data_IF_225318550553
#
_entry.id   IF_225318550553
#
_cell.length_a   1.000
_cell.length_b   1.000
_cell.length_c   1.000
_cell.angle_alpha   90.00
_cell.angle_beta   90.00
_cell.angle_gamma   90.00
#
_symmetry.space_group_name_H-M   'P 1'
#
loop_
_entity.id
_entity.type
_entity.pdbx_description
1 polymer ?
#
# COMPACT_ATOMS: atom_id res chain seq x y z
N UNK A 1 -15.84 7.71 -9.62
CA UNK A 1 -16.13 6.26 -9.79
C UNK A 1 -15.67 6.32 -7.69
N UNK A 2 -16.53 5.16 -7.77
CA UNK A 2 -16.49 4.83 -6.19
C UNK A 2 -15.11 3.73 -5.74
N UNK A 3 -14.88 3.46 -5.05
CA UNK A 3 -14.24 2.32 -4.41
C UNK A 3 -14.81 0.92 -4.64
N UNK A 4 -13.52 0.16 -4.72
CA UNK A 4 -14.17 -1.25 -5.01
C UNK A 4 -14.03 -2.04 -3.83
N UNK A 5 -14.53 -2.89 -3.07
CA UNK A 5 -14.34 -3.73 -2.03
C UNK A 5 -14.34 -5.60 -2.42
N UNK A 6 -13.92 -6.10 -2.91
CA UNK A 6 -13.67 -7.68 -3.38
C UNK A 6 -14.88 -8.68 -2.91
N UNK A 7 -15.16 -9.78 -2.77
CA UNK A 7 -16.38 -10.47 -1.94
C UNK A 7 -14.96 -11.24 -1.14
N UNK A 8 -15.45 -11.05 0.17
CA UNK A 8 -13.92 -11.78 1.77
C UNK A 8 -13.30 -10.78 2.18
N UNK A 9 -13.52 -9.69 1.34
CA UNK A 9 -12.50 -8.21 2.12
C UNK A 9 -13.08 -7.65 3.02
N UNK A 10 -12.25 -7.59 4.00
CA UNK A 10 -13.09 -6.98 5.42
C UNK A 10 -12.45 -5.28 5.43
N UNK A 11 -13.11 -4.77 5.74
CA UNK A 11 -12.78 -2.78 5.42
C UNK A 11 -13.77 -2.85 7.25
N UNK A 12 -13.24 -2.09 8.03
CA UNK A 12 -13.87 -1.87 9.14
C UNK A 12 -13.14 -0.97 10.14
N UNK A 13 -13.82 -0.09 10.53
CA UNK A 13 -13.46 1.29 11.29
C UNK A 13 -13.49 2.47 10.96
N UNK A 14 -12.51 3.50 11.32
CA UNK A 14 -12.10 4.47 10.65
C UNK A 14 -11.65 4.64 9.46
N UNK A 15 -12.05 3.89 8.30
CA UNK A 15 -11.66 4.32 6.81
C UNK A 15 -11.71 4.72 5.90
N UNK A 16 -10.95 5.48 5.17
CA UNK A 16 -11.64 6.37 4.10
C UNK A 16 -11.11 6.02 2.76
N UNK A 17 -11.74 5.91 1.83
CA UNK A 17 -11.21 5.12 0.32
C UNK A 17 -11.06 6.15 -0.75
N UNK A 18 -10.44 6.92 -1.14
CA UNK A 18 -10.68 7.74 -2.29
C UNK A 18 -11.10 7.30 -4.06
N UNK A 19 -11.75 7.87 -4.23
CA UNK A 19 -12.03 7.50 -5.99
C UNK A 19 -10.96 6.34 -6.45
N UNK A 20 -11.32 5.18 -6.59
CA UNK A 20 -10.63 4.14 -8.02
C UNK A 20 -10.14 3.54 -6.89
N UNK A 21 -9.53 3.28 -5.67
CA UNK A 21 -9.24 2.56 -4.19
C UNK A 21 -10.54 1.19 -4.39
N UNK A 22 -9.40 0.15 -4.28
CA UNK A 22 -9.49 -0.93 -4.16
C UNK A 22 -9.32 -1.98 -3.09
N UNK A 23 -9.69 -2.93 -2.26
CA UNK A 23 -9.70 -3.76 -1.69
C UNK A 23 -10.26 -5.32 -2.26
N UNK A 24 -9.07 -6.44 -2.11
CA UNK A 24 -8.96 -7.38 -2.71
C UNK A 24 -9.49 -8.57 -1.66
N UNK A 25 -9.65 -9.88 -2.58
CA UNK A 25 -9.97 -11.09 -1.94
C UNK A 25 -9.41 -11.21 -0.44
N UNK A 26 -10.00 -11.83 0.75
CA UNK A 26 -9.40 -11.67 1.73
C UNK A 26 -8.61 -10.75 2.39
N UNK A 27 -8.19 -9.21 1.62
CA UNK A 27 -7.86 -8.64 2.57
C UNK A 27 -8.47 -8.08 3.70
N UNK A 28 -7.41 -7.27 4.65
CA UNK A 28 -7.98 -6.51 5.96
C UNK A 28 -8.24 -5.52 6.64
N UNK A 29 -8.46 -4.32 6.34
CA UNK A 29 -8.55 -3.25 6.74
C UNK A 29 -9.10 -2.95 7.43
N UNK A 30 -8.61 -2.42 8.98
CA UNK A 30 -9.08 -2.21 9.84
C UNK A 30 -8.62 -1.14 10.63
N UNK A 31 -9.14 0.20 11.03
CA UNK A 31 -8.83 1.22 11.10
C UNK A 31 -9.47 1.67 12.83
N UNK A 32 -9.16 0.85 14.01
CA UNK A 32 -9.58 0.32 15.18
C UNK A 32 -9.24 1.91 16.24
N UNK A 33 -8.39 1.56 16.46
CA UNK A 33 -7.63 2.76 17.42
C UNK A 33 -7.08 3.74 17.16
N UNK A 34 -6.88 3.96 15.15
CA UNK A 34 -6.16 5.22 14.52
C UNK A 34 -7.06 5.17 13.19
N UNK A 35 -7.24 6.19 12.52
CA UNK A 35 -7.84 6.29 11.21
C UNK A 35 -6.90 5.66 10.06
N UNK A 36 -7.45 5.15 9.23
CA UNK A 36 -6.64 4.29 7.91
C UNK A 36 -7.01 5.51 7.08
N UNK A 37 -6.38 5.75 6.03
CA UNK A 37 -6.62 6.69 4.48
C UNK A 37 -6.26 5.88 3.57
N UNK A 38 -6.91 5.91 2.25
CA UNK A 38 -6.10 5.30 1.25
C UNK A 38 -6.61 6.13 0.03
N UNK A 39 -5.67 6.49 -0.77
CA UNK A 39 -5.63 7.26 -1.76
C UNK A 39 -6.22 6.98 -3.13
N UNK A 40 -5.98 7.74 -4.10
CA UNK A 40 -6.90 7.60 -5.48
C UNK A 40 -6.19 6.31 -6.05
N UNK A 41 -6.91 5.55 -7.02
CA UNK A 41 -6.38 4.66 -7.31
C UNK A 41 -5.68 3.41 -6.69
N UNK A 42 -5.22 3.78 -5.29
CA UNK A 42 -4.56 2.54 -4.74
C UNK A 42 -5.29 1.22 -4.61
N UNK A 43 -4.32 0.57 -4.38
CA UNK A 43 -5.08 -1.24 -4.49
C UNK A 43 -4.23 -1.67 -3.22
N UNK A 44 -5.23 -2.66 -2.85
CA UNK A 44 -4.66 -3.65 -1.30
C UNK A 44 -5.04 -4.83 -1.91
N UNK A 45 -4.26 -5.83 -2.21
CA UNK A 45 -4.27 -6.81 -2.58
C UNK A 45 -4.80 -8.13 -1.94
N UNK A 46 -4.61 -9.05 -2.31
CA UNK A 46 -5.05 -10.46 -1.94
C UNK A 46 -4.79 -10.75 -0.69
N UNK A 47 -4.75 -11.29 0.60
CA UNK A 47 -4.37 -11.54 1.94
C UNK A 47 -3.51 -10.67 2.43
N UNK A 48 -3.88 -9.28 1.87
CA UNK A 48 -3.10 -8.09 2.72
C UNK A 48 -3.87 -8.05 3.77
N UNK A 49 -3.04 -7.11 4.64
CA UNK A 49 -3.21 -6.41 6.08
C UNK A 49 -3.05 -5.40 6.28
N UNK A 50 -3.50 -4.08 6.84
CA UNK A 50 -3.66 -2.76 6.76
C UNK A 50 -4.15 -2.57 8.21
N UNK A 51 -3.43 -2.20 9.24
CA UNK A 51 -3.63 -2.05 10.46
C UNK A 51 -3.26 -0.73 11.19
N UNK A 52 -3.73 -0.62 12.17
CA UNK A 52 -3.37 1.19 13.01
C UNK A 52 -2.91 0.65 14.13
N UNK A 53 -2.09 0.97 15.04
CA UNK A 53 -1.67 0.97 16.28
C UNK A 53 -1.46 2.39 17.36
N UNK A 54 -1.85 2.42 18.71
CA UNK A 54 -2.42 3.44 19.04
C UNK A 54 -1.08 4.54 18.91
N UNK A 55 -1.23 5.81 18.49
CA UNK A 55 -0.85 6.46 18.40
C UNK A 55 0.00 6.58 16.74
N UNK A 56 -0.39 5.64 16.00
CA UNK A 56 0.28 5.20 14.34
C UNK A 56 -0.89 4.96 13.69
N UNK A 57 -1.60 5.91 13.15
CA UNK A 57 -2.72 5.91 11.70
C UNK A 57 -1.75 5.02 10.55
N UNK A 58 -2.22 4.88 9.59
CA UNK A 58 -2.10 4.43 7.91
C UNK A 58 -2.36 5.67 6.99
N UNK A 59 -1.43 5.86 6.50
CA UNK A 59 -1.93 7.24 5.48
C UNK A 59 -0.77 6.80 4.09
N UNK A 60 -2.00 5.98 3.23
CA UNK A 60 -1.28 5.19 1.98
C UNK A 60 -2.05 6.56 0.71
N UNK A 61 -0.82 6.59 -0.01
CA UNK A 61 -1.12 8.20 -0.74
C UNK A 61 -1.90 7.69 -2.04
N UNK A 62 -1.47 8.46 -3.50
CA UNK A 62 -2.53 7.92 -4.48
C UNK A 62 -1.72 7.13 -5.32
N UNK A 63 -2.06 6.04 -6.58
CA UNK A 63 -1.82 4.82 -7.21
C UNK A 63 -0.71 4.38 -6.15
N UNK A 64 -1.13 3.78 -5.43
CA UNK A 64 -0.24 3.17 -4.46
C UNK A 64 -0.34 1.54 -4.73
N UNK A 65 0.45 0.45 -4.61
CA UNK A 65 0.10 -0.81 -4.31
C UNK A 65 0.92 -1.38 -3.52
N UNK A 66 -0.34 -2.20 -2.76
CA UNK A 66 -0.09 -3.18 -1.51
C UNK A 66 -0.07 -4.41 -2.01
N UNK A 67 0.95 -5.16 -2.08
CA UNK A 67 1.13 -6.50 -3.23
C UNK A 67 0.32 -7.57 -2.03
N UNK A 68 0.29 -8.78 -2.60
CA UNK A 68 -0.44 -9.68 -2.27
C UNK A 68 0.46 -10.32 -0.66
N UNK A 69 -0.75 -10.16 0.59
CA UNK A 69 0.06 -10.75 1.47
C UNK A 69 1.02 -9.93 2.32
N UNK A 70 0.78 -8.64 1.61
CA UNK A 70 2.04 -7.55 2.59
C UNK A 70 1.09 -7.11 3.57
N UNK A 71 1.84 -6.34 4.46
CA UNK A 71 1.31 -5.59 5.75
C UNK A 71 1.93 -4.66 5.91
N UNK A 72 1.20 -3.20 5.95
CA UNK A 72 1.14 -1.95 6.44
C UNK A 72 0.43 -2.01 7.46
N UNK A 73 1.83 -1.47 8.30
CA UNK A 73 0.98 -1.21 9.68
C UNK A 73 1.69 -0.24 10.61
N UNK A 74 0.57 1.07 10.69
CA UNK A 74 0.81 1.91 11.62
C UNK A 74 1.92 2.78 10.59
N UNK A 75 1.81 3.22 9.15
CA UNK A 75 3.06 3.63 8.50
C UNK A 75 2.32 5.10 7.51
N UNK A 76 3.45 5.33 6.98
CA UNK A 76 2.92 6.26 5.60
C UNK A 76 3.67 6.28 4.60
N UNK A 77 2.67 6.16 3.14
CA UNK A 77 3.36 5.51 2.24
C UNK A 77 2.89 6.92 1.17
N UNK A 78 3.56 7.06 0.49
CA UNK A 78 3.58 8.02 -0.10
C UNK A 78 3.59 7.49 -1.98
N UNK A 79 2.59 8.71 -2.57
CA UNK A 79 1.90 8.21 -3.83
C UNK A 79 3.26 7.40 -4.60
N UNK A 80 2.79 6.91 -5.60
CA UNK A 80 3.20 6.06 -6.69
C UNK A 80 4.19 4.93 -6.43
N UNK A 81 4.11 4.45 -5.17
CA UNK A 81 5.04 3.91 -4.76
C UNK A 81 4.13 2.34 -4.71
N UNK A 82 4.96 0.91 -4.55
CA UNK A 82 4.68 -0.22 -4.92
C UNK A 82 5.26 -0.89 -3.34
N UNK A 83 4.59 -1.43 -2.83
CA UNK A 83 5.05 -2.34 -1.74
C UNK A 83 4.88 -3.83 -1.91
N UNK A 84 6.03 -4.36 -2.24
CA UNK A 84 6.07 -5.89 -2.62
C UNK A 84 5.57 -7.13 -2.04
N UNK A 85 4.98 -7.80 -2.42
CA UNK A 85 4.38 -9.50 -2.23
C UNK A 85 5.61 -9.53 -0.85
N UNK A 86 4.15 -10.01 0.38
CA UNK A 86 5.02 -10.52 1.45
C UNK A 86 5.91 -9.79 2.15
N UNK A 87 5.72 -8.37 2.20
CA UNK A 87 6.59 -7.04 2.37
C UNK A 87 5.70 -6.42 3.85
N UNK A 88 6.81 -6.39 4.93
CA UNK A 88 5.95 -5.95 6.25
C UNK A 88 6.68 -4.27 6.41
N UNK A 89 5.71 -3.18 6.64
CA UNK A 89 6.07 -1.88 7.42
C UNK A 89 5.15 -1.96 8.67
N UNK A 90 6.08 -1.47 9.11
CA UNK A 90 6.30 -1.49 10.83
C UNK A 90 5.63 0.27 10.89
N UNK A 91 5.54 0.29 12.23
CA UNK A 91 4.92 1.49 13.26
C UNK A 91 5.97 2.74 12.98
N UNK A 92 5.57 3.33 12.37
CA UNK A 92 6.17 5.36 12.59
C UNK A 92 6.99 5.24 10.94
N UNK A 93 6.60 3.80 10.34
CA UNK A 93 8.03 3.50 9.06
C UNK A 93 7.36 4.95 7.98
N UNK A 94 8.19 5.44 7.64
CA UNK A 94 8.15 6.26 6.34
C UNK A 94 8.35 5.82 4.62
N UNK A 95 7.59 5.51 4.17
CA UNK A 95 7.70 5.59 2.48
C UNK A 95 7.62 6.54 1.87
N UNK A 96 8.94 6.99 0.72
CA UNK A 96 8.36 8.24 -0.09
C UNK A 96 7.54 8.09 -1.08
N UNK A 97 7.38 8.60 -2.02
CA UNK A 97 7.01 8.30 -3.14
C UNK A 97 7.64 7.98 -4.32
N UNK A 98 6.97 7.18 -5.37
CA UNK A 98 7.69 6.48 -6.39
C UNK A 98 8.87 5.65 -5.83
N UNK A 99 8.68 5.09 -4.86
CA UNK A 99 9.50 3.85 -4.24
C UNK A 99 8.81 2.25 -4.77
N UNK A 100 9.96 1.49 -4.54
CA UNK A 100 9.61 -0.32 -4.76
C UNK A 100 10.04 -0.60 -3.21
N UNK A 101 9.06 -1.34 -2.89
CA UNK A 101 9.88 -2.12 -1.27
C UNK A 101 9.43 -3.65 -2.08
N UNK A 102 10.58 -3.73 -1.92
CA UNK A 102 10.81 -5.60 -2.81
C UNK A 102 10.37 -6.34 -1.84
N UNK A 103 9.89 -7.68 -2.32
CA UNK A 103 9.07 -8.72 -1.92
C UNK A 103 9.39 -9.30 -0.76
N UNK A 104 8.51 -9.18 0.59
CA UNK A 104 9.44 -10.07 1.48
C UNK A 104 10.48 -9.06 2.10
N UNK A 105 10.58 -7.83 2.29
CA UNK A 105 11.63 -7.07 2.75
C UNK A 105 10.44 -6.51 4.25
N UNK A 106 11.31 -6.48 5.15
CA UNK A 106 10.88 -5.76 6.55
C UNK A 106 11.24 -4.87 6.61
N UNK A 107 10.62 -3.69 6.93
CA UNK A 107 10.81 -2.08 6.62
C UNK A 107 10.43 -2.02 8.32
N UNK A 108 11.59 -1.64 8.93
CA UNK A 108 11.45 -1.76 10.93
C UNK A 108 10.96 -0.23 11.01
N UNK A 109 10.55 -0.52 12.47
CA UNK A 109 9.67 0.81 13.09
C UNK A 109 10.41 1.85 13.01
N UNK A 110 9.95 3.19 12.28
CA UNK A 110 11.01 4.63 11.71
C UNK A 110 11.12 4.84 11.14
N UNK A 111 11.87 3.31 10.27
CA UNK A 111 12.57 3.65 9.03
C UNK A 111 12.16 4.58 7.81
N UNK A 112 13.45 5.59 7.50
CA UNK A 112 12.63 6.37 6.35
C UNK A 112 13.13 5.98 5.13
N UNK A 113 12.30 5.70 3.96
CA UNK A 113 12.90 5.72 2.58
C UNK A 113 12.66 6.88 1.79
N UNK A 114 13.30 7.46 1.37
CA UNK A 114 13.61 8.42 0.76
C UNK A 114 12.72 8.24 -0.70
N UNK A 115 12.26 9.59 -0.91
CA UNK A 115 11.54 9.35 -2.58
C UNK A 115 12.43 8.61 -3.53
N UNK A 116 11.74 7.92 -4.42
CA UNK A 116 12.78 7.30 -5.44
C UNK A 116 13.57 6.24 -5.45
N UNK A 117 13.49 5.48 -4.19
CA UNK A 117 14.05 4.55 -3.57
C UNK A 117 13.75 3.16 -3.97
N UNK A 118 14.68 2.51 -4.10
CA UNK A 118 14.59 0.58 -4.20
C UNK A 118 15.08 0.13 -2.76
N UNK A 119 14.19 -0.42 -2.37
CA UNK A 119 14.58 -0.58 -1.11
C UNK A 119 14.04 -2.33 -0.66
N UNK A 120 14.91 -3.02 -0.36
CA UNK A 120 14.57 -4.84 -0.28
C UNK A 120 15.52 -5.32 1.60
N UNK A 121 15.37 -6.54 1.58
CA UNK A 121 16.28 -7.42 3.04
C UNK A 121 15.26 -7.05 3.74
N UNK A 122 16.11 -7.83 4.82
CA UNK A 122 15.43 -7.96 6.36
C UNK A 122 16.60 -7.68 7.36
N UNK A 123 17.06 -6.38 7.54
CA UNK A 123 15.97 -5.10 7.85
C UNK A 123 16.20 -4.63 6.53
N UNK A 124 15.01 -3.96 5.31
CA UNK A 124 15.32 -3.59 4.30
C UNK A 124 15.90 -2.30 4.27
N UNK A 125 16.65 -2.26 3.49
CA UNK A 125 17.87 -1.33 2.81
C UNK A 125 17.98 -0.72 1.76
N UNK A 126 18.14 0.51 1.26
CA UNK A 126 17.95 1.67 0.14
C UNK A 126 19.59 0.65 -0.53
N UNK A 127 18.74 0.21 -2.23
CA UNK A 127 19.86 -0.28 -2.93
C UNK A 127 20.23 0.40 -3.96
N UNK A 128 19.39 1.20 -4.80
CA UNK A 128 19.78 2.18 -5.82
C UNK A 128 18.29 3.14 -6.05
N UNK A 129 18.44 3.89 -6.62
CA UNK A 129 17.20 4.86 -7.28
C UNK A 129 16.52 3.69 -8.03
N UNK A 130 15.39 4.58 -8.35
CA UNK A 130 14.18 3.94 -9.76
C UNK A 130 14.72 4.25 -10.86
N UNK A 131 14.74 3.65 -11.60
CA UNK A 131 14.69 4.54 -13.15
C UNK A 131 13.21 5.29 -13.75
N UNK A 132 13.16 5.80 -14.13
CA UNK A 132 12.00 6.42 -14.97
C UNK A 132 10.55 5.19 -15.17
N UNK A 133 11.77 4.10 -16.36
CA UNK A 133 10.74 2.95 -16.40
C UNK A 133 9.67 2.24 -15.59
N UNK A 134 10.57 1.84 -14.33
CA UNK A 134 10.18 1.57 -12.73
C UNK A 134 8.74 2.21 -12.08
N UNK A 135 8.96 4.05 -12.42
CA UNK A 135 8.32 4.67 -11.85
C UNK A 135 6.93 4.21 -12.77
N UNK A 136 6.95 4.66 -13.84
CA UNK A 136 6.19 4.57 -14.94
C UNK A 136 4.81 3.35 -14.51
N UNK A 137 6.00 1.68 -14.31
CA UNK A 137 5.39 0.92 -14.50
C UNK A 137 4.42 0.50 -13.03
N UNK A 138 4.92 1.26 -11.61
CA UNK A 138 4.17 1.48 -10.54
C UNK A 138 3.15 2.38 -10.67
N UNK A 139 2.95 3.22 -11.42
CA UNK A 139 1.46 3.61 -12.46
C UNK A 139 0.72 2.94 -13.10
N UNK A 140 1.16 2.34 -14.16
CA UNK A 140 0.60 1.13 -14.51
C UNK A 140 -0.07 0.11 -13.96
N UNK A 141 0.41 -0.20 -13.01
CA UNK A 141 0.52 -1.47 -12.19
C UNK A 141 -1.63 -0.66 -11.24
N UNK A 142 -0.89 0.72 -10.69
CA UNK A 142 -1.95 0.81 -10.14
C UNK A 142 -3.57 1.22 -11.00
N UNK A 143 -2.73 1.63 -11.79
CA UNK A 143 -3.73 1.59 -13.20
C UNK A 143 -4.51 0.53 -13.70
N UNK A 144 -3.86 -0.78 -13.73
CA UNK A 144 -4.60 -2.04 -14.26
C UNK A 144 -5.71 -2.38 -13.14
N UNK A 145 -5.33 -2.28 -11.94
CA UNK A 145 -6.06 -2.09 -10.65
C UNK A 145 -7.49 -1.75 -11.02
N UNK A 146 -7.30 -0.66 -11.37
CA UNK A 146 -8.70 0.34 -11.78
C UNK A 146 -9.42 -0.45 -12.53
N UNK A 147 -9.07 -0.74 -13.72
CA UNK A 147 -9.59 -1.03 -14.51
C UNK A 147 -10.30 -2.52 -14.39
N UNK A 148 -9.54 -3.31 -13.57
CA UNK A 148 -10.16 -4.92 -12.63
C UNK A 148 -10.97 -4.43 -12.07
N UNK A 149 -11.00 -3.68 -11.02
CA UNK A 149 -11.82 -3.30 -10.41
C UNK A 149 -13.28 -2.26 -11.06
N UNK A 150 -13.10 -1.73 -12.27
CA UNK A 150 -14.40 -1.40 -13.04
C UNK A 150 -15.21 -2.60 -13.36
N UNK A 151 -14.31 -3.70 -14.10
CA UNK A 151 -15.01 -4.71 -14.80
C UNK A 151 -15.85 -5.35 -13.85
N UNK A 152 -15.13 -5.82 -12.64
CA UNK A 152 -15.58 -6.62 -10.98
C UNK A 152 -17.16 -5.83 -10.52
N UNK A 153 -17.50 -4.42 -11.25
CA UNK A 153 -18.62 -3.59 -10.67
C UNK A 153 -19.64 -4.34 -11.54
N UNK A 154 -19.33 -4.99 -12.47
CA UNK A 154 -21.01 -5.08 -14.06
C UNK A 154 -21.53 -6.17 -13.34
#
# INVERSE_FOLDING_TARGET
MAYYIAEGAVVKGQVTMADGASVWYNATVRGDSEPIEIGRNSNIQDNAVVHVDLSHSVRIGDNVTIGHSAIVHGCTIGDNTLIGMGAIVLNGARIGKNCIIGAGALVTQGTDIPDGSLAFGSPAKVVRALTADEIEENQRNAMHYVEIARESLI
#
